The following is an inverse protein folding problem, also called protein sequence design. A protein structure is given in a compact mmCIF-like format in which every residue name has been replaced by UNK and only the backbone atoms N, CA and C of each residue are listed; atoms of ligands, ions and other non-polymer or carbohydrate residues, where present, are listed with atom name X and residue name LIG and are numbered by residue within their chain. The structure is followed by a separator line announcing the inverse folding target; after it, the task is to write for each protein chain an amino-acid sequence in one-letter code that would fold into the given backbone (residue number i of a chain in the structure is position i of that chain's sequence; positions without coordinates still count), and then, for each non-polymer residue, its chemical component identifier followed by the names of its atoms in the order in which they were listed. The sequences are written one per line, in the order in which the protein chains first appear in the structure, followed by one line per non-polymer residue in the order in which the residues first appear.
data_IF_864001021139
#
_entry.id   IF_864001021139
#
_cell.length_a   1.000
_cell.length_b   1.000
_cell.length_c   1.000
_cell.angle_alpha   90.00
_cell.angle_beta   90.00
_cell.angle_gamma   90.00
#
_symmetry.space_group_name_H-M   'P 1'
#
loop_
_entity.id
_entity.type
_entity.pdbx_description
1 polymer ?
#
# COMPACT_ATOMS: atom_id res chain seq x y z
N UNK A 1 55.70 15.55 -10.41
CA UNK A 1 54.84 14.55 -11.23
C UNK A 1 53.38 14.56 -10.93
N UNK A 2 52.58 15.35 -11.52
CA UNK A 2 51.34 15.86 -10.70
C UNK A 2 50.19 14.86 -11.31
N UNK A 3 49.70 13.91 -10.38
CA UNK A 3 48.44 13.13 -10.68
C UNK A 3 47.07 13.69 -11.19
N UNK A 4 47.01 14.01 -12.35
CA UNK A 4 45.57 13.77 -13.05
C UNK A 4 44.16 13.58 -12.24
N UNK A 5 43.57 14.10 -11.32
CA UNK A 5 42.19 13.99 -11.09
C UNK A 5 41.19 14.16 -11.69
N UNK A 6 41.12 12.27 -11.91
CA UNK A 6 39.37 12.45 -12.92
C UNK A 6 38.68 12.73 -11.99
N UNK A 7 38.03 13.77 -12.39
CA UNK A 7 36.86 14.38 -11.89
C UNK A 7 35.82 13.44 -12.47
N UNK A 8 35.32 12.27 -12.29
CA UNK A 8 33.81 11.60 -13.17
C UNK A 8 32.88 12.38 -12.88
N UNK A 9 32.67 13.07 -13.71
CA UNK A 9 31.19 13.92 -14.37
C UNK A 9 30.53 12.50 -13.74
N UNK A 10 29.37 12.83 -12.97
CA UNK A 10 27.92 12.53 -12.45
C UNK A 10 27.08 12.99 -13.62
N UNK A 11 27.01 12.11 -14.54
CA UNK A 11 26.00 12.48 -15.79
C UNK A 11 24.42 12.96 -14.97
N UNK A 12 24.84 14.34 -13.90
CA UNK A 12 23.08 14.82 -14.37
C UNK A 12 22.80 15.26 -15.28
N UNK A 13 21.54 14.41 -15.06
CA UNK A 13 20.46 14.83 -16.80
C UNK A 13 19.36 13.98 -16.86
N UNK A 14 18.63 13.64 -16.01
CA UNK A 14 17.81 12.84 -15.77
C UNK A 14 16.29 13.51 -16.82
N UNK A 15 16.16 12.84 -17.52
CA UNK A 15 15.32 13.26 -18.47
C UNK A 15 13.88 13.03 -17.54
N UNK A 16 13.37 14.57 -17.72
CA UNK A 16 12.42 14.91 -16.49
C UNK A 16 10.80 14.11 -16.79
N UNK A 17 10.86 13.37 -18.45
CA UNK A 17 9.46 12.68 -18.83
C UNK A 17 9.62 11.54 -18.69
N UNK A 18 11.25 10.96 -18.49
CA UNK A 18 11.25 9.60 -18.06
C UNK A 18 10.99 9.29 -16.44
N UNK A 19 11.73 10.35 -16.10
CA UNK A 19 11.17 10.28 -14.35
C UNK A 19 9.82 10.37 -14.53
N UNK A 20 9.05 11.33 -14.59
CA UNK A 20 7.40 11.25 -14.63
C UNK A 20 6.44 10.06 -14.68
N UNK A 21 7.25 9.27 -16.07
CA UNK A 21 6.80 8.16 -16.56
C UNK A 21 6.74 7.06 -15.50
N UNK A 22 8.12 6.86 -14.46
CA UNK A 22 8.65 5.76 -13.73
C UNK A 22 7.94 6.26 -12.54
N UNK A 23 7.29 7.71 -11.85
CA UNK A 23 6.38 7.68 -11.31
C UNK A 23 5.22 7.57 -11.03
N UNK A 24 4.70 7.40 -12.75
CA UNK A 24 3.50 7.18 -12.98
C UNK A 24 3.32 5.64 -12.74
N UNK A 25 3.91 4.80 -13.01
CA UNK A 25 4.46 3.58 -13.33
C UNK A 25 4.03 2.77 -12.25
N UNK A 26 5.35 3.31 -10.93
CA UNK A 26 5.07 3.02 -9.45
C UNK A 26 3.45 3.40 -8.77
N UNK A 27 3.08 4.99 -9.33
CA UNK A 27 1.83 4.83 -9.02
C UNK A 27 0.78 3.81 -9.31
N UNK A 28 0.34 3.47 -10.52
CA UNK A 28 -0.31 2.39 -10.97
C UNK A 28 -0.35 1.44 -10.30
N UNK A 29 1.19 0.73 -9.43
CA UNK A 29 1.10 -0.32 -9.42
C UNK A 29 1.01 -0.31 -7.42
N UNK A 30 1.12 0.55 -6.86
CA UNK A 30 1.01 0.92 -5.72
C UNK A 30 -0.93 1.25 -5.42
N UNK A 31 -1.73 1.78 -6.42
CA UNK A 31 -2.60 1.67 -6.15
C UNK A 31 -3.14 0.04 -6.43
N UNK A 32 -2.78 -0.52 -7.32
CA UNK A 32 -2.85 -1.77 -7.35
C UNK A 32 -2.41 -3.21 -6.09
N UNK A 33 -1.58 -2.56 -5.54
CA UNK A 33 -1.38 -2.72 -4.09
C UNK A 33 -2.16 -2.31 -2.92
N UNK A 34 -2.82 -1.49 -3.31
CA UNK A 34 -3.49 -0.98 -2.26
C UNK A 34 -5.00 -1.49 -1.64
N UNK A 35 -5.35 -1.96 -2.90
CA UNK A 35 -6.59 -2.70 -3.17
C UNK A 35 -6.68 -4.39 -3.03
N UNK A 36 -4.90 -5.01 -3.11
CA UNK A 36 -4.70 -6.34 -3.16
C UNK A 36 -4.74 -6.78 -1.50
N UNK A 37 -4.90 -7.61 -1.72
CA UNK A 37 -5.36 -8.71 -0.02
C UNK A 37 -4.20 -9.92 -0.17
N UNK A 38 -3.89 -10.74 0.90
CA UNK A 38 -3.07 -11.47 0.22
C UNK A 38 -3.12 -12.66 1.88
N UNK A 39 -2.80 -13.95 1.94
CA UNK A 39 -2.97 -14.49 3.12
C UNK A 39 -1.26 -14.55 3.78
N UNK A 40 -0.30 -14.63 3.12
CA UNK A 40 1.11 -14.71 3.15
C UNK A 40 1.79 -13.35 3.84
N UNK A 41 2.56 -13.90 4.30
CA UNK A 41 3.14 -12.53 5.25
C UNK A 41 3.48 -11.33 5.37
N UNK A 42 2.75 -10.56 5.68
CA UNK A 42 2.46 -9.11 4.94
C UNK A 42 3.68 -8.18 5.67
N UNK A 43 4.70 -8.76 6.58
CA UNK A 43 5.95 -8.64 7.18
C UNK A 43 6.92 -7.83 6.08
N UNK A 44 7.59 -8.95 5.30
CA UNK A 44 8.46 -9.09 4.32
C UNK A 44 8.31 -8.24 3.02
N UNK A 45 9.42 -7.22 2.97
CA UNK A 45 8.74 -6.12 1.59
C UNK A 45 8.52 -7.25 0.35
N UNK A 46 8.91 -8.61 -0.18
CA UNK A 46 8.31 -9.33 -0.75
C UNK A 46 6.90 -9.93 -1.44
N UNK A 47 6.24 -9.91 0.83
CA UNK A 47 4.92 -10.08 1.31
C UNK A 47 4.07 -8.74 0.24
N UNK A 48 4.92 -7.47 0.88
CA UNK A 48 4.20 -6.22 1.42
C UNK A 48 3.97 -6.03 -0.76
N UNK A 49 4.86 -6.43 -1.37
CA UNK A 49 4.83 -6.07 -2.90
C UNK A 49 4.24 -6.86 -3.86
N UNK A 50 3.92 -8.16 -3.22
CA UNK A 50 2.40 -8.67 -4.01
C UNK A 50 2.97 -9.53 -5.54
N UNK A 51 2.26 -9.49 -6.65
CA UNK A 51 2.59 -10.11 -7.62
C UNK A 51 3.56 -8.85 -8.73
N UNK A 52 3.56 -7.50 -7.86
CA UNK A 52 4.26 -6.46 -8.41
C UNK A 52 5.90 -6.92 -8.21
N UNK A 53 6.16 -7.53 -6.91
CA UNK A 53 7.30 -8.07 -6.70
C UNK A 53 8.46 -9.04 -7.54
N UNK A 54 7.35 -10.01 -7.89
CA UNK A 54 7.85 -11.16 -8.84
C UNK A 54 7.36 -10.65 -10.88
N UNK A 55 6.76 -9.56 -10.95
CA UNK A 55 6.64 -9.24 -11.96
C UNK A 55 8.17 -8.49 -12.53
N UNK A 56 8.48 -7.65 -11.71
CA UNK A 56 9.72 -6.77 -11.70
C UNK A 56 10.94 -7.62 -11.86
N UNK A 57 10.77 -8.92 -11.13
CA UNK A 57 11.96 -9.52 -11.36
C UNK A 57 11.79 -10.57 -13.09
N UNK A 58 10.63 -10.77 -13.17
CA UNK A 58 10.74 -11.09 -14.72
C UNK A 58 10.78 -9.99 -15.57
N UNK A 59 10.29 -8.43 -15.54
CA UNK A 59 10.88 -7.80 -16.40
C UNK A 59 12.53 -7.50 -16.43
N UNK A 60 13.02 -8.00 -15.26
CA UNK A 60 14.69 -8.02 -15.37
C UNK A 60 15.29 -8.84 -15.65
N UNK A 61 14.42 -9.90 -16.25
CA UNK A 61 14.95 -11.43 -16.88
C UNK A 61 14.52 -11.19 -18.25
N UNK A 62 13.95 -9.81 -18.90
CA UNK A 62 13.79 -9.41 -20.09
C UNK A 62 12.07 -9.37 -20.75
N UNK A 63 11.41 -9.99 -20.14
CA UNK A 63 9.71 -10.21 -20.01
C UNK A 63 9.03 -8.61 -20.05
N UNK A 64 8.38 -8.77 -20.94
CA UNK A 64 7.66 -7.35 -21.21
C UNK A 64 6.29 -7.49 -21.41
N UNK A 65 5.56 -6.35 -21.60
CA UNK A 65 3.94 -6.33 -21.81
C UNK A 65 3.00 -7.64 -21.28
N UNK A 66 2.23 -7.78 -21.99
CA UNK A 66 1.08 -9.17 -21.80
C UNK A 66 1.84 -10.54 -21.43
N UNK A 67 2.98 -10.67 -21.28
CA UNK A 67 3.40 -11.68 -20.95
C UNK A 67 3.59 -11.85 -19.52
N UNK A 68 3.76 -10.63 -19.17
CA UNK A 68 4.28 -10.14 -17.34
C UNK A 68 2.89 -9.75 -17.01
N UNK A 69 2.36 -9.18 -17.41
CA UNK A 69 0.90 -8.62 -17.21
C UNK A 69 -0.41 -10.33 -16.73
N UNK A 70 -0.10 -11.60 -17.49
CA UNK A 70 -0.92 -12.84 -17.65
C UNK A 70 0.28 -13.21 -16.51
N UNK A 71 1.33 -12.94 -16.29
CA UNK A 71 2.36 -13.71 -14.86
C UNK A 71 1.70 -12.94 -13.75
N UNK A 72 1.34 -11.82 -13.59
CA UNK A 72 0.77 -11.44 -12.78
C UNK A 72 -0.04 -11.78 -11.98
N UNK A 73 -1.65 -11.41 -13.06
CA UNK A 73 -3.17 -11.97 -13.16
C UNK A 73 -2.46 -13.54 -12.66
N UNK A 74 -2.26 -14.66 -12.93
CA UNK A 74 -1.89 -15.72 -12.44
C UNK A 74 -1.54 -15.89 -10.78
N UNK A 75 -0.36 -15.18 -10.76
CA UNK A 75 0.24 -14.88 -9.22
C UNK A 75 -1.01 -14.56 -8.32
N UNK A 76 -1.47 -13.17 -8.75
CA UNK A 76 -3.16 -12.61 -8.19
C UNK A 76 -4.41 -13.55 -7.35
N UNK A 77 -4.59 -14.12 -8.57
CA UNK A 77 -5.70 -15.47 -8.47
C UNK A 77 -5.04 -16.73 -7.29
N UNK A 78 -3.89 -17.14 -7.12
CA UNK A 78 -3.32 -17.94 -6.51
C UNK A 78 -2.74 -17.71 -5.29
N UNK A 79 -2.86 -16.38 -4.97
CA UNK A 79 -2.56 -15.33 -3.76
C UNK A 79 -3.38 -14.69 -2.77
N UNK A 80 -4.15 -14.37 -3.36
CA UNK A 80 -5.49 -13.42 -2.77
C UNK A 80 -5.84 -14.04 -1.91
N UNK A 81 -6.60 -13.48 -1.23
CA UNK A 81 -7.48 -13.41 0.12
C UNK A 81 -8.72 -13.01 -0.57
N UNK A 82 -10.13 -13.52 -0.74
CA UNK A 82 -10.98 -12.68 -0.87
C UNK A 82 -11.61 -11.54 0.36
N UNK A 83 -12.11 -10.73 -0.02
CA UNK A 83 -13.01 -9.58 0.80
C UNK A 83 -13.47 -9.79 1.61
N UNK A 84 -13.95 -10.07 2.96
CA UNK A 84 -15.09 -10.53 3.81
C UNK A 84 -16.53 -10.22 2.67
N UNK A 85 -17.35 -10.83 2.88
CA UNK A 85 -18.49 -11.08 1.57
C UNK A 85 -18.34 -11.13 0.42
N UNK A 86 -16.94 -11.38 -0.16
CA UNK A 86 -16.55 -11.97 -1.64
C UNK A 86 -16.20 -13.07 -1.41
N UNK A 87 -17.04 -13.90 -2.38
CA UNK A 87 -16.48 -15.16 -2.96
C UNK A 87 -15.31 -15.58 -3.87
N UNK A 88 -15.60 -14.56 -4.46
CA UNK A 88 -14.18 -14.86 -5.20
C UNK A 88 -12.74 -14.48 -4.95
N UNK A 89 -11.55 -14.62 -5.56
CA UNK A 89 -10.64 -13.80 -5.31
C UNK A 89 -9.56 -13.59 -6.97
N UNK A 90 -10.94 -13.73 -7.70
CA UNK A 90 -10.62 -13.04 -9.01
C UNK A 90 -9.66 -11.24 -9.38
N UNK A 91 -9.26 -10.71 -9.82
CA UNK A 91 -8.80 -9.80 -10.29
C UNK A 91 -10.09 -8.64 -10.44
N UNK A 92 -10.29 -7.47 -10.08
CA UNK A 92 -11.41 -6.41 -10.23
C UNK A 92 -10.57 -5.86 -11.59
N UNK A 93 -12.01 -5.33 -12.21
CA UNK A 93 -11.46 -4.20 -13.42
C UNK A 93 -10.83 -3.64 -12.77
N UNK A 94 -10.53 -2.73 -11.67
CA UNK A 94 -10.09 -1.22 -11.54
C UNK A 94 -8.09 -1.72 -10.77
N UNK A 95 -8.13 -3.48 -10.50
CA UNK A 95 -7.09 -3.89 -10.07
C UNK A 95 -6.34 -4.08 -11.09
N UNK A 96 -6.71 -5.02 -12.46
CA UNK A 96 -6.42 -5.52 -13.63
C UNK A 96 -5.85 -3.67 -14.57
N UNK A 97 -6.49 -2.81 -14.75
CA UNK A 97 -6.21 -1.75 -14.97
C UNK A 97 -5.39 -0.89 -14.51
N UNK A 98 -5.16 -0.80 -13.47
CA UNK A 98 -3.70 -0.46 -12.28
C UNK A 98 -2.91 -0.86 -13.42
N UNK A 99 -2.80 -2.37 -12.73
CA UNK A 99 -1.52 -3.23 -12.86
C UNK A 99 -1.17 -3.53 -14.82
N UNK A 100 -2.15 -3.08 -15.27
CA UNK A 100 -2.06 -3.15 -16.57
C UNK A 100 -1.32 -1.70 -17.08
N UNK A 101 -1.65 -0.83 -16.43
CA UNK A 101 -1.08 0.81 -16.71
C UNK A 101 0.57 0.54 -16.30
N UNK A 102 0.31 0.20 -14.90
CA UNK A 102 2.16 0.40 -14.34
C UNK A 102 2.67 -0.73 -15.15
N UNK A 103 2.86 -1.68 -16.18
CA UNK A 103 3.10 -2.85 -16.99
C UNK A 103 3.53 -1.68 -18.24
N UNK A 104 2.52 -1.21 -18.54
CA UNK A 104 2.82 -0.39 -20.05
C UNK A 104 3.46 0.96 -19.93
N UNK A 105 3.42 1.38 -18.77
CA UNK A 105 4.46 2.65 -18.18
C UNK A 105 5.50 2.48 -18.24
N UNK A 106 6.13 1.29 -17.75
CA UNK A 106 7.32 0.85 -17.41
C UNK A 106 8.17 0.26 -18.25
N UNK A 107 7.42 -0.71 -19.78
CA UNK A 107 7.79 -1.36 -20.58
C UNK A 107 8.23 0.00 -21.70
N UNK A 108 7.41 1.18 -21.72
CA UNK A 108 7.46 2.31 -22.34
C UNK A 108 8.97 2.76 -21.90
N UNK A 109 9.20 2.87 -21.17
CA UNK A 109 10.45 3.41 -20.12
C UNK A 109 11.33 2.64 -20.53
N UNK A 110 11.50 1.12 -20.49
CA UNK A 110 12.58 0.45 -21.05
C UNK A 110 12.45 -0.05 -22.28
N UNK A 111 11.41 0.03 -22.96
CA UNK A 111 11.89 0.37 -24.47
C UNK A 111 12.01 1.61 -25.15
N UNK A 112 12.40 2.69 -24.92
CA UNK A 112 13.27 3.63 -25.36
C UNK A 112 14.47 3.48 -25.84
N UNK A 113 14.27 3.74 -27.23
CA UNK A 113 15.58 3.56 -27.71
C UNK A 113 17.03 4.49 -27.24
N UNK A 114 16.71 5.50 -26.03
CA UNK A 114 17.07 6.62 -25.85
C UNK A 114 17.84 5.66 -23.97
N UNK A 115 17.38 4.59 -23.82
CA UNK A 115 17.15 3.63 -22.45
C UNK A 115 18.28 2.98 -22.89
N UNK A 116 19.79 2.90 -22.64
CA UNK A 116 20.46 1.32 -22.47
C UNK A 116 20.19 0.23 -21.47
N UNK A 117 20.42 -0.46 -21.90
CA UNK A 117 19.87 -2.11 -21.39
C UNK A 117 20.77 -2.20 -20.25
N UNK A 118 21.83 -1.28 -20.03
CA UNK A 118 22.72 -1.53 -18.66
C UNK A 118 21.77 -0.93 -17.23
N UNK A 119 20.57 0.27 -18.03
CA UNK A 119 20.01 0.89 -16.71
C UNK A 119 19.13 0.36 -17.04
N UNK A 120 18.44 -0.53 -17.02
CA UNK A 120 16.94 -1.54 -16.79
C UNK A 120 17.09 -1.84 -15.77
N UNK A 121 18.37 -2.56 -14.84
CA UNK A 121 18.46 -2.97 -13.63
C UNK A 121 18.37 -1.39 -12.78
N UNK A 122 18.25 -0.17 -13.01
CA UNK A 122 18.85 0.41 -12.12
C UNK A 122 17.68 0.99 -12.13
N UNK A 123 16.91 1.44 -12.87
CA UNK A 123 15.20 1.48 -13.55
C UNK A 123 14.25 0.56 -12.61
N UNK A 124 14.10 -0.51 -12.88
CA UNK A 124 13.92 -1.29 -11.85
C UNK A 124 13.85 -1.39 -10.79
N UNK A 125 14.76 -0.80 -10.34
CA UNK A 125 15.18 -1.33 -8.78
C UNK A 125 14.58 -0.16 -8.24
N UNK A 126 14.75 1.47 -8.71
CA UNK A 126 13.74 2.53 -8.54
C UNK A 126 13.04 2.34 -8.77
N UNK A 127 11.87 2.18 -9.46
CA UNK A 127 10.35 1.72 -9.22
C UNK A 127 9.92 1.02 -8.23
N UNK A 128 10.79 -0.23 -7.70
CA UNK A 128 10.72 -1.39 -6.95
C UNK A 128 10.72 -0.12 -5.58
N UNK A 129 11.79 0.67 -5.30
CA UNK A 129 11.50 1.41 -4.07
C UNK A 129 10.43 2.51 -4.13
N UNK A 130 10.36 2.99 -5.25
CA UNK A 130 9.26 4.00 -4.71
C UNK A 130 8.38 3.42 -4.58
N UNK A 131 7.76 2.43 -4.83
CA UNK A 131 6.62 1.62 -4.49
C UNK A 131 6.54 1.12 -3.07
N UNK A 132 7.50 0.68 -2.81
CA UNK A 132 8.01 0.24 -1.27
C UNK A 132 7.49 1.33 -0.38
N UNK A 133 7.90 2.29 -0.62
CA UNK A 133 8.10 3.65 -0.20
C UNK A 133 6.53 4.60 0.27
N UNK A 134 5.84 3.97 -0.89
CA UNK A 134 4.78 4.63 -1.50
C UNK A 134 3.34 3.81 -0.17
N UNK A 135 3.78 2.39 -0.36
CA UNK A 135 2.81 1.39 0.49
C UNK A 135 2.91 1.36 1.91
N UNK A 136 4.56 1.93 2.25
CA UNK A 136 5.11 2.37 3.50
C UNK A 136 4.72 3.28 4.20
N UNK A 137 4.55 4.26 3.29
CA UNK A 137 3.87 5.89 3.25
C UNK A 137 2.35 5.73 3.92
N UNK A 138 1.65 4.81 3.02
CA UNK A 138 0.45 5.23 3.28
C UNK A 138 -0.01 4.10 4.29
N UNK A 139 0.58 2.94 4.83
CA UNK A 139 0.39 2.42 6.00
C UNK A 139 0.50 3.48 7.27
N UNK A 140 1.18 3.58 7.09
CA UNK A 140 1.47 4.37 8.42
C UNK A 140 0.41 5.61 8.71
N UNK A 141 0.52 6.60 7.24
CA UNK A 141 -0.63 7.25 7.27
C UNK A 141 -2.03 6.78 8.42
N UNK A 142 -2.63 5.69 7.14
CA UNK A 142 -3.81 5.24 7.84
C UNK A 142 -3.71 4.17 9.36
N UNK A 143 -2.54 4.47 9.86
CA UNK A 143 -2.34 3.65 11.44
C UNK A 143 -2.82 5.24 12.05
N UNK A 144 -1.78 6.09 11.53
CA UNK A 144 -2.20 7.52 12.32
C UNK A 144 -3.78 8.31 12.02
N UNK A 145 -4.17 7.97 10.95
CA UNK A 145 -5.40 8.28 10.98
C UNK A 145 -6.48 7.17 11.92
N UNK A 146 -6.48 6.20 11.62
CA UNK A 146 -7.40 5.19 12.72
C UNK A 146 -7.11 5.56 14.43
N UNK A 147 -6.08 5.99 14.34
CA UNK A 147 -5.95 6.70 15.68
C UNK A 147 -6.57 7.44 16.17
N UNK A 148 -6.19 8.70 15.43
CA UNK A 148 -7.24 9.58 15.74
C UNK A 148 -8.60 10.16 15.55
N UNK A 149 -9.20 9.21 14.35
CA UNK A 149 -10.32 8.09 14.39
C UNK A 149 -11.01 8.00 15.75
N UNK A 150 -10.13 7.10 16.21
CA UNK A 150 -10.57 6.23 17.66
C UNK A 150 -10.30 7.04 19.21
N UNK A 151 -9.22 7.92 18.94
CA UNK A 151 -9.51 9.24 20.37
C UNK A 151 -10.60 10.27 19.86
N UNK A 152 -10.79 10.54 18.87
CA UNK A 152 -12.16 11.49 18.41
C UNK A 152 -13.38 10.61 18.89
N UNK A 153 -13.61 9.35 18.44
CA UNK A 153 -14.53 8.28 19.26
C UNK A 153 -14.52 8.58 20.45
N UNK A 154 -13.73 8.25 21.16
CA UNK A 154 -12.97 8.26 22.84
C UNK A 154 -13.63 9.65 23.42
N UNK A 155 -12.87 10.99 22.16
CA UNK A 155 -13.50 12.29 22.96
C UNK A 155 -15.26 12.49 23.07
N UNK A 156 -15.66 11.64 22.29
CA UNK A 156 -17.29 11.97 21.89
C UNK A 156 -18.07 11.28 23.20
N UNK A 157 -17.21 10.21 23.72
CA UNK A 157 -18.04 9.56 24.76
C UNK A 157 -17.75 9.59 26.15
N UNK A 158 -16.01 10.75 26.63
CA UNK A 158 -15.56 10.86 27.90
C UNK A 158 -14.98 12.31 27.62
N UNK A 159 -15.90 13.39 27.83
CA UNK A 159 -15.15 14.62 28.37
C UNK A 159 -13.68 14.87 28.12
N UNK A 160 -13.04 14.33 29.21
CA UNK A 160 -12.18 14.10 30.17
C UNK A 160 -10.89 13.14 29.88
N UNK A 161 -9.80 13.09 30.10
CA UNK A 161 -8.62 12.12 29.94
C UNK A 161 -9.03 11.17 31.37
N UNK A 162 -9.35 12.04 32.37
CA UNK A 162 -9.82 11.57 33.97
C UNK A 162 -10.65 10.48 33.91
N UNK A 163 -11.58 11.29 33.17
CA UNK A 163 -13.16 10.17 32.96
C UNK A 163 -12.82 8.82 32.34
N UNK A 164 -12.04 9.11 31.11
CA UNK A 164 -11.54 7.47 30.65
C UNK A 164 -10.58 7.10 31.17
N UNK A 165 -9.47 7.00 31.56
CA UNK A 165 -8.70 6.38 32.91
C UNK A 165 -9.54 5.66 33.97
N UNK A 166 -10.75 6.40 34.42
CA UNK A 166 -11.33 5.66 35.34
C UNK A 166 -12.04 4.73 35.02
N UNK A 167 -13.03 4.71 33.75
CA UNK A 167 -13.34 3.77 32.79
C UNK A 167 -12.80 2.60 32.53
N UNK A 168 -11.44 2.88 32.16
CA UNK A 168 -10.43 2.04 31.66
C UNK A 168 -9.63 1.12 32.75
N UNK A 169 -9.98 2.03 34.13
CA UNK A 169 -8.83 1.28 35.18
C UNK A 169 -7.64 1.46 35.20
N UNK A 170 -7.09 2.59 34.66
CA UNK A 170 -5.84 2.67 33.75
C UNK A 170 -5.39 4.34 33.80
N UNK A 171 -5.25 4.63 35.36
CA UNK A 171 -4.12 5.93 35.50
C UNK A 171 -3.26 6.55 34.88
N UNK A 172 -2.67 5.64 34.06
CA UNK A 172 -1.76 5.93 33.00
C UNK A 172 -2.01 6.67 31.51
N UNK A 173 -3.27 6.26 31.19
CA UNK A 173 -3.91 6.94 29.98
C UNK A 173 -4.25 8.13 30.08
N UNK A 174 -3.49 8.75 28.92
CA UNK A 174 -3.94 10.22 28.27
C UNK A 174 -4.44 10.28 27.22
N UNK A 175 -4.85 11.34 26.54
CA UNK A 175 -5.20 10.99 25.07
C UNK A 175 -3.72 10.59 23.89
N UNK A 176 -2.81 11.15 24.14
CA UNK A 176 -1.30 10.83 23.79
C UNK A 176 -1.14 9.13 24.14
N UNK A 177 -1.65 8.71 24.92
CA UNK A 177 -0.98 6.97 25.10
C UNK A 177 -2.32 6.27 25.01
N UNK A 178 -3.15 6.72 24.06
CA UNK A 178 -4.53 5.43 23.58
C UNK A 178 -3.77 4.56 22.35
N UNK A 179 -4.10 3.31 23.16
CA UNK A 179 -3.90 2.22 22.19
C UNK A 179 -4.31 2.21 20.77
N UNK A 180 -3.68 1.49 19.92
CA UNK A 180 -4.24 1.39 18.41
C UNK A 180 -5.54 0.60 18.52
N UNK A 181 -6.43 1.02 17.77
CA UNK A 181 -7.71 -0.43 17.95
C UNK A 181 -7.34 -0.95 16.98
N UNK A 182 -7.31 -2.55 17.64
CA UNK A 182 -7.01 -3.69 17.54
C UNK A 182 -8.05 -4.77 18.15
N UNK A 183 -8.55 -5.75 17.10
CA UNK A 183 -9.21 -7.27 17.71
C UNK A 183 -8.37 -8.07 18.50
N UNK A 184 -7.31 -7.94 18.37
CA UNK A 184 -6.08 -8.69 19.07
C UNK A 184 -5.48 -7.99 20.11
N UNK A 185 -6.38 -6.56 20.37
CA UNK A 185 -5.92 -6.47 22.32
C UNK A 185 -6.68 -7.44 23.37
N UNK A 186 -5.62 -7.06 24.11
CA UNK A 186 -5.91 -8.49 25.10
C UNK A 186 -5.35 -7.83 26.53
N UNK A 187 -4.86 -6.72 26.99
CA UNK A 187 -4.15 -6.48 27.94
C UNK A 187 -5.15 -5.93 29.16
N UNK A 188 -6.18 -5.53 28.86
CA UNK A 188 -7.03 -4.94 29.56
C UNK A 188 -8.75 -5.08 29.06
N UNK A 189 -9.75 -5.85 29.84
CA UNK A 189 -10.61 -6.34 29.24
C UNK A 189 -11.87 -5.22 28.82
N UNK A 190 -11.81 -3.69 29.69
CA UNK A 190 -12.51 -2.99 29.72
C UNK A 190 -12.07 -1.78 28.09
N UNK A 191 -10.79 -1.99 28.16
CA UNK A 191 -10.62 -1.04 26.98
C UNK A 191 -10.45 -2.14 25.50
N UNK A 192 -10.56 -3.66 25.83
CA UNK A 192 -11.01 -4.63 24.49
C UNK A 192 -12.50 -4.49 24.07
N UNK A 193 -13.20 -4.48 25.58
CA UNK A 193 -14.64 -4.37 25.19
C UNK A 193 -15.16 -2.83 24.10
N UNK A 194 -14.38 -1.44 24.36
CA UNK A 194 -14.58 -0.69 23.93
C UNK A 194 -14.15 -0.10 22.46
N UNK A 195 -12.54 -1.13 22.16
CA UNK A 195 -12.11 -1.47 21.32
C UNK A 195 -13.06 -1.80 20.47
N UNK A 196 -14.01 -2.76 20.51
CA UNK A 196 -14.84 -4.00 19.74
C UNK A 196 -16.13 -3.06 19.20
N UNK A 197 -16.77 -2.18 20.23
CA UNK A 197 -17.80 -1.28 20.29
C UNK A 197 -17.76 -0.76 18.83
N UNK A 198 -16.04 0.55 19.14
CA UNK A 198 -15.72 1.11 18.13
C UNK A 198 -15.14 0.49 16.91
N UNK A 199 -15.07 -0.66 16.46
CA UNK A 199 -14.54 -1.34 15.33
C UNK A 199 -15.92 -1.74 14.84
N UNK A 200 -16.97 -1.97 15.74
CA UNK A 200 -18.60 -2.60 15.05
C UNK A 200 -19.25 -1.25 14.50
N UNK A 201 -19.05 0.07 15.13
CA UNK A 201 -19.67 1.19 14.42
C UNK A 201 -18.84 1.44 13.31
N UNK A 202 -17.57 1.29 13.13
CA UNK A 202 -16.70 1.33 12.26
C UNK A 202 -16.89 0.35 11.09
N UNK A 203 -17.80 -0.43 11.24
CA UNK A 203 -17.97 -1.78 10.08
C UNK A 203 -18.97 -0.86 9.98
N UNK A 204 -20.07 -0.68 10.25
CA UNK A 204 -21.63 0.17 10.13
C UNK A 204 -21.76 1.11 8.92
N UNK A 205 -20.41 1.98 9.60
CA UNK A 205 -20.58 3.43 8.66
C UNK A 205 -20.00 2.72 7.06
N UNK A 206 -19.14 1.88 7.54
CA UNK A 206 -18.29 1.53 6.10
C UNK A 206 -18.91 0.76 5.07
N UNK A 207 -19.95 0.06 5.83
CA UNK A 207 -21.34 -0.44 5.01
C UNK A 207 -22.19 -0.01 4.18
N UNK A 208 -22.50 1.42 4.99
CA UNK A 208 -23.98 2.34 4.54
C UNK A 208 -23.02 3.40 3.48
N UNK A 209 -21.37 3.43 3.52
CA UNK A 209 -21.17 4.25 2.47
C UNK A 209 -20.37 3.47 1.15
N UNK A 210 -20.60 2.23 1.59
CA UNK A 210 -20.39 1.43 0.06
C UNK A 210 -22.14 0.70 -0.20
N UNK A 211 -23.00 0.89 0.28
CA UNK A 211 -24.52 1.23 -0.23
C UNK A 211 -25.01 2.17 -0.91
N UNK A 212 -24.47 3.76 -0.18
CA UNK A 212 -25.13 4.33 -0.98
C UNK A 212 -24.09 4.98 -2.43
N UNK A 213 -23.42 4.53 -2.29
CA UNK A 213 -22.50 4.65 -3.70
C UNK A 213 -23.24 3.34 -5.36
N UNK A 214 -23.60 2.18 -4.35
CA UNK A 214 -24.42 1.40 -5.27
C UNK A 214 -25.67 2.14 -5.93
N UNK A 215 -25.85 2.67 -5.18
CA UNK A 215 -27.43 3.28 -5.79
C UNK A 215 -27.72 4.75 -6.12
N UNK A 216 -26.30 5.39 -6.19
CA UNK A 216 -25.83 6.21 -7.00
C UNK A 216 -25.82 6.25 -8.79
N UNK A 217 -25.57 4.83 -9.24
CA UNK A 217 -25.55 3.83 -10.82
C UNK A 217 -26.23 3.32 -11.19
N UNK A 218 -27.53 3.62 -10.90
CA UNK A 218 -28.73 2.59 -11.50
C UNK A 218 -29.70 3.37 -12.38
#
# INVERSE_FOLDING_TARGET
MIRALIVVKRKQGSDPTKDARLQEAAEAFARYLHSFRTEKSKESKHGKMGPIGKLLSRMRSGKRGDQVLGEAIRIHEMTAKPFEGQKSTSITVEQFNSLKEGVFKLTEVLDDPNTSPADHKRILETVDAVIYFRLEKARKENLVKGLERFRAYLQTKYDTPEELAEAWDDTSVTWEKIPFPTSKYDKNPKIKAEIAEYLAKLKEVLLEEDMDEEDTQA
#
